data_IF_106105003049
#
_entry.id   IF_106105003049
#
_cell.length_a   1.000
_cell.length_b   1.000
_cell.length_c   1.000
_cell.angle_alpha   90.00
_cell.angle_beta   90.00
_cell.angle_gamma   90.00
#
_symmetry.space_group_name_H-M   'P 1'
#
loop_
_entity.id
_entity.type
_entity.pdbx_description
1 polymer ?
#
# COMPACT_ATOMS: atom_id res chain seq x y z
N UNK A 1 -28.18 15.32 3.66
CA UNK A 1 -27.00 15.62 3.00
C UNK A 1 -26.60 15.69 2.84
N UNK A 2 -26.77 15.40 3.00
CA UNK A 2 -25.42 15.56 2.47
C UNK A 2 -25.16 15.83 2.80
N UNK A 3 -25.47 15.78 3.23
CA UNK A 3 -24.18 15.38 3.01
C UNK A 3 -23.59 15.61 3.41
N UNK A 4 -23.06 15.44 3.85
CA UNK A 4 -22.82 15.82 4.24
C UNK A 4 -22.01 14.80 3.38
N UNK A 5 -22.14 14.53 3.82
CA UNK A 5 -22.11 13.91 3.16
C UNK A 5 -21.64 14.08 2.37
N UNK A 6 -21.46 14.23 1.99
CA UNK A 6 -21.19 14.34 0.97
C UNK A 6 -20.46 15.15 1.19
N UNK A 7 -20.65 15.31 0.87
CA UNK A 7 -19.76 16.28 0.46
C UNK A 7 -18.87 16.08 0.32
N UNK A 8 -17.88 16.16 0.58
CA UNK A 8 -16.55 16.04 0.36
C UNK A 8 -16.24 15.31 -0.04
N UNK A 9 -16.48 14.38 -1.22
CA UNK A 9 -16.22 13.28 -1.61
C UNK A 9 -15.11 13.00 -2.25
N UNK A 10 -14.53 14.33 -2.96
CA UNK A 10 -13.31 14.28 -3.69
C UNK A 10 -11.96 14.70 -2.95
N UNK A 11 -12.30 14.92 -1.37
CA UNK A 11 -11.14 14.82 -0.63
C UNK A 11 -10.66 13.91 -0.20
N UNK A 12 -12.19 12.51 -0.03
CA UNK A 12 -12.32 11.60 0.24
C UNK A 12 -11.26 10.62 -0.25
N UNK A 13 -11.12 10.37 -1.82
CA UNK A 13 -10.48 10.22 -2.50
C UNK A 13 -9.33 9.68 -2.47
N UNK A 14 -8.58 10.80 -1.76
CA UNK A 14 -7.12 10.87 -0.66
C UNK A 14 -7.30 10.05 0.38
N UNK A 15 -7.78 10.58 1.35
CA UNK A 15 -8.12 9.65 2.09
C UNK A 15 -8.65 8.55 2.57
N UNK A 16 -9.13 8.20 1.66
CA UNK A 16 -9.84 6.54 1.10
C UNK A 16 -8.61 5.78 1.04
N UNK A 17 -7.81 6.07 0.89
CA UNK A 17 -6.53 5.56 0.30
C UNK A 17 -5.71 4.85 1.69
N UNK A 18 -5.66 5.97 2.38
CA UNK A 18 -5.41 5.68 3.72
C UNK A 18 -5.96 4.81 4.59
N UNK A 19 -7.60 4.82 4.58
CA UNK A 19 -8.38 4.10 5.09
C UNK A 19 -8.50 2.95 4.65
N UNK A 20 -8.25 2.36 3.63
CA UNK A 20 -8.02 1.15 3.22
C UNK A 20 -6.65 0.55 3.48
N UNK A 21 -5.69 1.47 3.84
CA UNK A 21 -4.49 0.50 4.09
C UNK A 21 -5.04 -0.72 5.15
N UNK A 22 -4.36 -1.78 5.93
CA UNK A 22 -4.71 -2.52 6.59
C UNK A 22 -3.38 -3.41 6.82
N UNK A 23 -3.83 -3.40 8.49
CA UNK A 23 -2.06 -3.91 8.52
C UNK A 23 -2.44 -5.51 8.82
N UNK A 24 -1.02 -6.27 7.92
CA UNK A 24 -1.25 -7.99 8.04
C UNK A 24 -0.66 -8.07 9.24
N UNK A 25 0.17 -7.16 9.87
CA UNK A 25 0.39 -8.71 11.26
C UNK A 25 1.65 -9.06 10.84
N UNK A 26 2.01 -8.99 9.73
CA UNK A 26 3.45 -9.53 9.00
C UNK A 26 4.65 -8.70 8.86
N UNK A 27 5.57 -8.87 9.83
CA UNK A 27 6.50 -8.12 10.00
C UNK A 27 8.30 -8.63 9.26
N UNK A 28 8.81 -7.99 8.61
CA UNK A 28 9.56 -8.27 7.61
C UNK A 28 10.86 -7.70 7.90
N UNK A 29 12.39 -7.94 8.50
CA UNK A 29 13.50 -7.42 8.16
C UNK A 29 14.10 -6.99 7.21
N UNK A 30 14.65 -6.06 6.83
CA UNK A 30 15.46 -5.78 5.85
C UNK A 30 16.64 -6.41 5.86
N UNK A 31 17.30 -7.02 5.05
CA UNK A 31 18.58 -7.34 4.81
C UNK A 31 19.96 -6.61 4.99
N UNK A 32 21.10 -7.38 5.19
CA UNK A 32 22.44 -6.45 4.94
C UNK A 32 22.26 -5.84 3.28
N UNK A 33 21.71 -6.49 2.25
CA UNK A 33 21.80 -5.97 1.21
C UNK A 33 20.89 -4.57 0.94
N UNK A 34 19.83 -4.60 1.69
CA UNK A 34 18.51 -3.42 1.40
C UNK A 34 17.26 -4.34 0.85
N UNK A 35 16.97 -5.44 0.64
CA UNK A 35 15.89 -6.27 0.32
C UNK A 35 15.03 -6.93 1.55
N UNK A 36 13.85 -6.83 1.43
CA UNK A 36 12.86 -7.11 1.74
C UNK A 36 11.70 -8.44 1.53
N UNK A 37 11.64 -9.31 1.73
CA UNK A 37 10.52 -10.10 1.19
C UNK A 37 9.37 -9.59 1.37
N UNK A 38 8.73 -9.90 0.03
CA UNK A 38 7.07 -9.69 0.17
C UNK A 38 6.46 -11.12 0.31
N UNK A 39 5.62 -11.62 1.22
CA UNK A 39 4.99 -13.16 1.68
C UNK A 39 4.28 -13.54 0.40
N UNK A 40 4.15 -14.36 1.03
CA UNK A 40 3.49 -15.22 -0.39
C UNK A 40 2.04 -15.04 -0.52
N UNK A 41 1.48 -14.82 0.92
CA UNK A 41 0.48 -14.67 0.70
C UNK A 41 -0.33 -13.19 -0.05
N UNK A 42 0.67 -12.38 0.55
CA UNK A 42 0.38 -11.06 -0.16
C UNK A 42 0.52 -10.70 -1.58
N UNK A 43 1.77 -11.55 -2.45
CA UNK A 43 1.89 -11.90 -3.97
C UNK A 43 1.01 -12.13 -4.47
N UNK A 44 -0.33 -13.39 -3.80
CA UNK A 44 -0.76 -14.17 -4.09
C UNK A 44 -2.28 -13.07 -3.90
N UNK A 45 -2.97 -12.05 -3.06
CA UNK A 45 -3.48 -11.57 -3.41
C UNK A 45 -3.73 -10.39 -4.14
N UNK A 46 -2.41 -10.22 -4.42
CA UNK A 46 -2.36 -8.86 -5.30
C UNK A 46 -2.00 -9.28 -6.88
N UNK A 47 -1.63 -10.54 -6.88
CA UNK A 47 -1.38 -10.91 -8.32
C UNK A 47 -0.06 -10.70 -8.68
N UNK A 48 0.83 -10.46 -7.62
CA UNK A 48 2.52 -9.92 -8.10
C UNK A 48 3.31 -11.42 -8.12
N UNK A 49 3.78 -11.37 -9.13
CA UNK A 49 4.52 -12.49 -9.90
C UNK A 49 5.79 -12.09 -10.36
N UNK A 50 6.93 -13.19 -10.01
CA UNK A 50 8.31 -12.98 -10.70
C UNK A 50 8.72 -12.09 -11.52
N UNK A 51 9.20 -11.15 -11.67
CA UNK A 51 9.30 -10.33 -12.88
C UNK A 51 8.81 -9.12 -12.91
N UNK A 52 7.19 -9.15 -12.07
CA UNK A 52 6.39 -8.32 -12.40
C UNK A 52 7.38 -6.71 -11.53
N UNK A 53 7.45 -5.62 -12.40
CA UNK A 53 7.84 -4.56 -11.94
C UNK A 53 6.65 -3.89 -10.96
N UNK A 54 6.98 -3.27 -9.88
CA UNK A 54 7.01 -2.26 -8.92
C UNK A 54 6.94 -1.08 -8.78
N UNK A 55 6.13 -0.32 -9.09
CA UNK A 55 6.89 1.12 -8.05
C UNK A 55 6.47 1.57 -6.51
N UNK A 56 7.83 2.29 -6.65
CA UNK A 56 7.75 2.02 -4.45
C UNK A 56 7.56 3.65 -4.58
N UNK A 57 6.78 4.10 -3.66
CA UNK A 57 6.35 5.35 -3.19
C UNK A 57 6.89 5.53 -1.80
N UNK A 58 6.91 6.67 -1.66
CA UNK A 58 6.89 7.05 0.00
C UNK A 58 6.09 8.49 0.63
N UNK A 59 5.95 8.66 1.67
CA UNK A 59 5.21 9.63 2.17
C UNK A 59 5.93 10.18 2.99
N UNK A 60 5.13 11.44 3.38
CA UNK A 60 5.83 11.83 4.68
C UNK A 60 6.07 11.13 5.92
N UNK A 61 5.10 10.01 6.44
CA UNK A 61 4.86 9.52 7.43
C UNK A 61 5.87 8.44 7.88
N UNK A 62 6.99 8.30 6.74
CA UNK A 62 7.97 7.14 6.71
C UNK A 62 8.02 5.84 5.93
N UNK A 63 6.55 5.81 5.40
CA UNK A 63 6.12 4.86 4.59
C UNK A 63 6.85 4.52 3.52
N UNK A 64 6.84 2.97 3.06
CA UNK A 64 7.38 2.47 1.63
C UNK A 64 5.90 1.63 0.85
N UNK A 65 5.41 2.60 -0.01
CA UNK A 65 4.45 2.00 -0.59
C UNK A 65 4.70 1.29 -1.79
N UNK A 66 4.28 -0.43 -2.41
CA UNK A 66 4.84 -0.88 -3.67
C UNK A 66 3.80 -0.99 -4.19
N UNK A 67 3.57 -0.57 -5.38
CA UNK A 67 2.49 -0.68 -6.49
C UNK A 67 3.09 -1.50 -7.54
N UNK A 68 1.93 -2.27 -8.73
CA UNK A 68 1.71 -2.65 -9.66
C UNK A 68 2.02 -1.96 -10.68
N UNK A 69 3.61 -1.58 -11.25
CA UNK A 69 3.91 -0.88 -12.42
C UNK A 69 2.96 -1.22 -13.71
#
# INVERSE_FOLDING_TARGET
>A
MHTMAEMNFSFQSVESEAYYMKATGIVRRIDDLGRVVIPKEIRRTLRIREGDPLEIFTDREGEIILKKY
#
